data_IF_033155747823
#
_entry.id   IF_033155747823
#
_cell.length_a   1.000
_cell.length_b   1.000
_cell.length_c   1.000
_cell.angle_alpha   90.00
_cell.angle_beta   90.00
_cell.angle_gamma   90.00
#
_symmetry.space_group_name_H-M   'P 1'
#
loop_
_entity.id
_entity.type
_entity.pdbx_description
1 polymer ?
#
# COMPACT_ATOMS: atom_id res chain seq x y z
N UNK A 1 -9.76 49.51 32.28
CA UNK A 1 -8.38 49.76 31.64
C UNK A 1 -8.28 48.13 30.98
N UNK A 2 -8.71 48.21 29.46
CA UNK A 2 -8.74 46.70 29.23
C UNK A 2 -7.42 46.57 28.80
N UNK A 3 -6.84 44.43 29.16
CA UNK A 3 -5.94 44.05 29.09
C UNK A 3 -5.93 43.59 27.57
N UNK A 4 -5.34 44.18 26.29
CA UNK A 4 -5.38 43.05 25.22
C UNK A 4 -4.50 41.61 25.45
N UNK A 5 -5.74 40.90 25.27
CA UNK A 5 -5.13 39.23 24.96
C UNK A 5 -4.88 38.93 23.31
N UNK A 6 -3.48 38.98 23.37
CA UNK A 6 -2.88 39.31 21.90
C UNK A 6 -2.46 37.07 21.52
N UNK A 7 -3.82 36.88 21.20
CA UNK A 7 -3.60 35.51 20.67
C UNK A 7 -2.95 35.24 19.64
N UNK A 8 -1.23 34.75 19.69
CA UNK A 8 -0.40 34.64 18.38
C UNK A 8 -0.89 33.17 17.90
N UNK A 9 -1.73 33.05 16.58
CA UNK A 9 -1.71 32.37 15.70
C UNK A 9 -0.22 31.53 15.30
N UNK A 10 0.20 30.55 15.80
CA UNK A 10 1.31 29.47 15.23
C UNK A 10 0.73 29.03 14.27
N UNK A 11 0.67 29.68 12.97
CA UNK A 11 0.50 28.92 11.89
C UNK A 11 1.99 27.94 11.59
N UNK A 12 1.34 26.33 11.72
CA UNK A 12 2.29 25.04 10.74
C UNK A 12 2.54 25.53 10.06
N UNK A 13 3.75 26.11 9.56
CA UNK A 13 4.01 26.29 8.34
C UNK A 13 4.72 24.59 7.49
N UNK A 14 3.54 23.75 7.22
CA UNK A 14 3.64 22.50 6.90
C UNK A 14 4.01 22.81 5.35
N UNK A 15 5.56 22.20 5.45
CA UNK A 15 6.18 21.95 4.55
C UNK A 15 5.78 20.73 3.23
N UNK A 16 5.09 21.45 1.68
CA UNK A 16 5.42 20.77 1.03
C UNK A 16 6.23 20.09 0.60
N UNK A 17 6.36 18.37 1.48
CA UNK A 17 7.41 17.80 0.71
C UNK A 17 6.99 17.26 -0.84
N UNK A 18 7.50 18.77 -1.67
CA UNK A 18 7.16 18.05 -3.52
C UNK A 18 8.59 16.81 -3.42
N UNK A 19 7.79 15.90 -3.87
CA UNK A 19 8.37 14.84 -4.22
C UNK A 19 8.94 14.87 -5.78
N UNK A 20 10.34 14.70 -5.97
CA UNK A 20 10.72 14.59 -7.05
C UNK A 20 9.63 13.50 -8.25
N UNK A 21 9.40 14.79 -8.98
CA UNK A 21 8.56 14.01 -10.30
C UNK A 21 9.18 12.47 -11.04
N UNK A 22 9.28 11.53 -10.98
CA UNK A 22 9.50 11.12 -11.66
C UNK A 22 9.91 10.95 -13.47
N UNK A 23 11.21 11.02 -13.65
CA UNK A 23 11.46 11.67 -15.03
C UNK A 23 11.23 10.52 -15.79
N UNK A 24 10.87 10.88 -16.72
CA UNK A 24 10.05 10.32 -17.08
C UNK A 24 11.29 9.65 -18.38
N UNK A 25 11.56 8.52 -19.05
CA UNK A 25 12.80 8.49 -19.53
C UNK A 25 12.60 8.67 -21.45
N UNK A 26 12.05 10.09 -21.31
CA UNK A 26 11.55 10.50 -22.95
C UNK A 26 12.74 10.70 -24.11
N UNK A 27 14.25 9.87 -23.87
CA UNK A 27 15.25 10.11 -24.47
C UNK A 27 15.50 8.85 -25.51
N UNK A 28 14.65 8.09 -25.90
CA UNK A 28 15.56 6.83 -26.65
C UNK A 28 14.68 6.76 -28.32
N UNK A 29 13.80 7.58 -28.38
CA UNK A 29 13.30 7.40 -29.81
C UNK A 29 13.54 8.54 -30.86
N UNK A 30 14.70 8.83 -30.93
CA UNK A 30 14.73 10.13 -31.76
C UNK A 30 16.24 9.20 -32.73
N UNK A 31 15.94 8.16 -33.26
CA UNK A 31 16.85 7.11 -34.11
C UNK A 31 15.01 7.77 -35.51
N UNK A 32 15.15 9.05 -36.16
CA UNK A 32 14.63 9.43 -37.00
C UNK A 32 15.71 9.16 -38.34
N UNK A 33 14.96 7.72 -38.95
CA UNK A 33 16.06 6.62 -39.93
C UNK A 33 15.71 7.61 -41.38
N UNK A 34 16.82 8.65 -41.17
CA UNK A 34 17.67 9.23 -42.40
C UNK A 34 17.88 7.35 -43.53
N UNK A 35 16.72 7.06 -43.89
CA UNK A 35 16.12 5.97 -45.08
C UNK A 35 17.47 6.45 -46.28
N UNK A 36 17.74 7.49 -46.63
CA UNK A 36 18.73 8.15 -47.80
C UNK A 36 20.28 7.98 -47.79
N UNK A 37 21.06 7.56 -46.66
CA UNK A 37 22.08 8.03 -46.52
C UNK A 37 22.90 6.84 -46.84
N UNK A 38 21.85 5.67 -46.27
CA UNK A 38 22.37 4.62 -46.47
C UNK A 38 22.94 3.61 -47.61
N UNK A 39 22.21 4.14 -48.32
CA UNK A 39 22.69 2.98 -50.12
C UNK A 39 24.05 4.12 -51.37
N UNK A 40 24.23 4.67 -50.53
CA UNK A 40 25.20 5.44 -51.41
C UNK A 40 26.60 4.97 -51.07
N UNK A 41 26.72 4.79 -49.31
CA UNK A 41 28.18 4.21 -48.64
C UNK A 41 28.34 3.03 -48.73
N UNK A 42 27.40 1.72 -49.46
CA UNK A 42 27.76 0.43 -49.46
C UNK A 42 28.78 0.53 -51.11
N UNK A 43 28.70 1.31 -51.75
CA UNK A 43 29.39 1.79 -53.29
C UNK A 43 30.63 2.03 -52.77
N UNK A 44 30.92 3.19 -51.78
CA UNK A 44 32.05 3.26 -51.65
C UNK A 44 33.14 2.36 -51.06
N UNK A 45 32.09 1.46 -50.67
CA UNK A 45 33.17 0.24 -49.47
C UNK A 45 33.46 -0.84 -50.42
N UNK A 46 32.85 -0.86 -51.10
CA UNK A 46 32.89 -1.89 -52.09
C UNK A 46 34.31 -1.60 -53.22
N UNK A 47 34.73 0.04 -53.36
CA UNK A 47 35.49 0.17 -54.56
C UNK A 47 36.32 0.63 -53.61
N UNK A 48 36.85 0.26 -52.05
CA UNK A 48 38.35 0.37 -51.16
C UNK A 48 38.82 -0.71 -51.18
N UNK A 49 37.94 -1.97 -51.02
CA UNK A 49 38.33 -3.58 -50.96
C UNK A 49 39.12 -3.58 -52.35
N UNK A 50 39.53 -3.15 -53.33
CA UNK A 50 40.05 -3.54 -54.65
C UNK A 50 41.48 -3.12 -54.55
N UNK A 51 41.90 -1.88 -54.07
CA UNK A 51 43.44 -1.28 -53.79
C UNK A 51 44.09 -1.86 -52.79
N UNK A 52 44.08 -2.68 -51.87
CA UNK A 52 44.41 -3.07 -50.95
C UNK A 52 44.85 -4.74 -50.99
N UNK A 53 45.19 -4.90 -52.23
CA UNK A 53 45.86 -6.60 -52.38
C UNK A 53 47.01 -6.40 -51.93
N UNK A 54 47.26 -5.81 -50.64
CA UNK A 54 48.82 -5.87 -49.51
C UNK A 54 48.65 -7.44 -49.27
N UNK A 55 49.73 -8.17 -49.37
CA UNK A 55 49.46 -9.72 -49.22
C UNK A 55 49.65 -10.32 -47.73
N UNK A 56 48.51 -10.12 -47.35
CA UNK A 56 47.95 -10.50 -45.63
C UNK A 56 48.47 -11.74 -45.76
N UNK A 57 49.40 -11.83 -44.37
CA UNK A 57 49.49 -13.18 -44.35
C UNK A 57 48.73 -14.12 -43.70
N UNK A 58 48.64 -15.48 -44.16
CA UNK A 58 47.02 -15.41 -44.21
C UNK A 58 47.05 -16.59 -42.37
N UNK A 59 48.16 -16.42 -41.93
CA UNK A 59 48.50 -17.01 -40.90
C UNK A 59 47.76 -15.59 -39.75
N UNK A 60 48.08 -14.76 -40.34
CA UNK A 60 47.83 -13.39 -39.02
C UNK A 60 46.19 -13.03 -39.24
N UNK A 61 45.31 -13.65 -40.57
CA UNK A 61 44.16 -13.30 -40.97
C UNK A 61 43.49 -14.50 -39.84
N UNK A 62 43.47 -15.88 -40.16
CA UNK A 62 43.61 -16.62 -39.36
C UNK A 62 43.38 -16.77 -37.41
N UNK A 63 44.57 -16.04 -36.67
CA UNK A 63 44.57 -15.68 -35.83
C UNK A 63 43.56 -14.28 -35.33
N UNK A 64 43.25 -13.72 -35.72
CA UNK A 64 42.85 -12.53 -35.95
C UNK A 64 41.12 -13.38 -36.02
N UNK A 65 40.68 -14.00 -36.43
CA UNK A 65 39.82 -14.91 -36.56
C UNK A 65 39.30 -15.76 -35.22
N UNK A 66 40.28 -16.31 -34.82
CA UNK A 66 39.94 -17.28 -33.86
C UNK A 66 40.26 -16.47 -32.34
N UNK A 67 40.96 -15.57 -32.11
CA UNK A 67 40.54 -14.34 -31.38
C UNK A 67 38.86 -13.96 -31.14
N UNK A 68 38.56 -13.33 -32.62
CA UNK A 68 36.85 -12.75 -32.68
C UNK A 68 36.20 -14.39 -32.73
N UNK A 69 36.44 -15.60 -32.34
CA UNK A 69 35.53 -17.02 -32.20
C UNK A 69 35.55 -16.96 -30.61
N UNK A 70 36.76 -17.13 -30.39
CA UNK A 70 36.83 -16.51 -28.57
C UNK A 70 35.67 -15.84 -27.69
N UNK A 71 35.92 -14.31 -28.64
CA UNK A 71 35.16 -13.37 -27.97
C UNK A 71 33.86 -13.82 -28.25
N UNK A 72 33.68 -13.89 -29.21
CA UNK A 72 32.31 -14.61 -29.62
C UNK A 72 31.62 -15.54 -29.31
N UNK A 73 32.21 -16.08 -28.75
CA UNK A 73 31.86 -17.56 -28.00
C UNK A 73 31.58 -17.16 -26.17
N UNK A 74 32.49 -16.21 -25.47
CA UNK A 74 32.53 -15.65 -24.11
C UNK A 74 30.94 -14.64 -23.99
N UNK A 75 30.34 -13.67 -25.15
CA UNK A 75 29.22 -13.36 -25.29
C UNK A 75 27.90 -14.78 -25.55
N UNK A 76 28.49 -15.46 -26.06
CA UNK A 76 27.49 -15.87 -26.09
C UNK A 76 26.92 -16.83 -24.87
N UNK A 77 27.88 -17.18 -23.97
CA UNK A 77 28.04 -17.60 -22.69
C UNK A 77 27.34 -16.62 -22.06
N UNK A 78 27.94 -15.55 -22.17
CA UNK A 78 27.09 -14.40 -20.70
C UNK A 78 25.88 -13.89 -21.25
N UNK A 79 25.57 -14.10 -22.72
CA UNK A 79 24.23 -13.95 -22.91
C UNK A 79 22.88 -15.25 -22.34
N UNK A 80 23.56 -16.12 -22.69
CA UNK A 80 23.03 -17.85 -21.86
C UNK A 80 22.66 -17.78 -20.78
N UNK A 81 23.81 -17.10 -19.91
CA UNK A 81 23.53 -16.93 -18.42
C UNK A 81 22.54 -15.86 -17.87
N UNK A 82 22.75 -14.43 -18.61
CA UNK A 82 21.74 -13.80 -18.40
C UNK A 82 20.33 -14.03 -19.09
N UNK A 83 20.35 -14.72 -20.03
CA UNK A 83 18.84 -15.41 -20.44
C UNK A 83 18.11 -16.64 -19.30
N UNK A 84 19.24 -16.97 -18.73
CA UNK A 84 19.00 -18.47 -17.83
C UNK A 84 18.57 -17.44 -16.25
N UNK A 85 19.20 -16.09 -16.19
CA UNK A 85 18.93 -15.51 -14.94
C UNK A 85 17.87 -14.80 -14.78
N UNK A 86 16.40 -14.47 -15.88
CA UNK A 86 15.66 -14.32 -16.05
C UNK A 86 14.62 -14.96 -14.84
N UNK A 87 13.70 -13.95 -14.82
CA UNK A 87 12.58 -14.00 -13.76
C UNK A 87 11.62 -15.08 -14.75
N UNK A 88 11.15 -15.76 -14.56
CA UNK A 88 10.05 -17.10 -14.99
C UNK A 88 9.05 -16.60 -15.27
N UNK A 89 8.69 -16.58 -16.70
CA UNK A 89 7.03 -15.54 -16.52
C UNK A 89 6.36 -16.04 -15.34
N UNK A 90 5.78 -17.15 -14.58
CA UNK A 90 5.34 -17.83 -13.72
C UNK A 90 5.97 -16.43 -12.04
N UNK A 91 7.00 -16.20 -12.17
CA UNK A 91 7.69 -15.32 -10.88
C UNK A 91 7.41 -14.33 -11.55
N UNK A 92 6.92 -13.81 -12.64
CA UNK A 92 6.73 -12.75 -12.63
C UNK A 92 5.26 -12.09 -12.86
N UNK A 93 4.49 -12.79 -12.85
CA UNK A 93 2.60 -13.44 -12.47
C UNK A 93 2.72 -13.12 -11.10
N UNK A 94 3.45 -13.81 -10.26
CA UNK A 94 3.44 -14.07 -9.40
C UNK A 94 3.42 -12.53 -8.44
N UNK A 95 4.79 -12.55 -8.83
CA UNK A 95 5.02 -11.00 -8.37
C UNK A 95 3.82 -9.54 -8.59
N UNK A 96 3.21 -9.89 -9.93
CA UNK A 96 1.89 -8.86 -10.55
C UNK A 96 1.01 -8.86 -9.27
N UNK A 97 0.58 -10.13 -8.75
CA UNK A 97 -0.46 -10.59 -8.28
C UNK A 97 -0.53 -10.09 -7.03
N UNK A 98 0.89 -10.09 -6.32
CA UNK A 98 1.41 -9.51 -5.24
C UNK A 98 1.74 -8.24 -5.08
N UNK A 99 1.62 -7.59 -6.17
CA UNK A 99 1.80 -5.96 -6.19
C UNK A 99 0.39 -5.50 -6.39
N UNK A 100 -0.69 -6.29 -7.39
CA UNK A 100 -2.05 -5.75 -7.27
C UNK A 100 -2.74 -6.05 -5.94
N UNK A 101 -2.83 -7.09 -5.04
CA UNK A 101 -2.89 -7.29 -3.71
C UNK A 101 -2.43 -6.03 -3.01
N UNK A 102 -0.93 -5.70 -2.31
CA UNK A 102 -0.75 -4.80 -1.88
C UNK A 102 -1.25 -3.46 -2.08
N UNK A 103 -1.38 -3.04 -3.37
CA UNK A 103 -2.13 -1.38 -3.80
C UNK A 103 -3.51 -1.61 -3.50
N UNK A 104 -4.17 -2.74 -3.58
CA UNK A 104 -5.70 -3.32 -2.98
C UNK A 104 -5.81 -2.70 -1.32
N UNK A 105 -4.86 -3.42 -0.49
CA UNK A 105 -4.56 -2.85 0.50
C UNK A 105 -4.07 -1.68 0.96
N UNK A 106 -3.29 -1.02 -0.01
CA UNK A 106 -2.84 0.08 0.67
C UNK A 106 -4.07 1.15 0.13
N UNK A 107 -5.23 1.11 -0.79
CA UNK A 107 -6.04 1.36 -0.86
C UNK A 107 -7.29 1.74 -0.05
N UNK A 108 -7.56 0.72 0.61
CA UNK A 108 -8.13 0.40 1.88
C UNK A 108 -7.87 0.54 3.07
N UNK A 109 -6.65 0.56 3.32
CA UNK A 109 -6.08 1.45 4.86
C UNK A 109 -5.97 3.02 4.70
N UNK A 110 -5.75 3.42 3.36
CA UNK A 110 -6.35 5.15 3.26
C UNK A 110 -7.65 5.10 3.29
N UNK A 111 -8.54 4.64 2.67
CA UNK A 111 -9.78 5.03 3.13
C UNK A 111 -10.29 4.92 4.84
N UNK A 112 -10.22 3.56 5.34
CA UNK A 112 -9.96 3.93 7.04
C UNK A 112 -9.70 4.98 7.56
N UNK A 113 -8.07 5.31 7.31
CA UNK A 113 -7.57 6.45 7.43
C UNK A 113 -8.44 7.24 7.37
N UNK A 114 -8.89 7.79 6.68
CA UNK A 114 -10.05 9.33 6.03
C UNK A 114 -11.11 9.10 6.91
N UNK A 115 -11.60 8.16 7.02
CA UNK A 115 -12.96 7.74 8.20
C UNK A 115 -12.54 7.89 9.45
N UNK A 116 -11.39 7.65 10.02
CA UNK A 116 -11.04 7.81 11.69
C UNK A 116 -10.82 9.01 11.49
N UNK A 117 -10.02 10.12 11.17
CA UNK A 117 -9.93 11.26 10.74
C UNK A 117 -11.15 12.01 10.79
N UNK A 118 -11.91 11.27 10.19
CA UNK A 118 -13.52 12.09 10.15
C UNK A 118 -14.33 11.92 11.39
N UNK A 119 -14.13 10.75 12.13
CA UNK A 119 -14.44 10.45 13.51
C UNK A 119 -14.01 11.48 14.18
N UNK A 120 -12.44 11.68 14.41
CA UNK A 120 -11.22 12.32 15.50
C UNK A 120 -12.28 13.68 15.03
N UNK A 121 -12.71 14.58 14.04
CA UNK A 121 -13.00 15.83 13.76
C UNK A 121 -14.12 16.00 14.07
N UNK A 122 -15.08 14.76 14.18
CA UNK A 122 -16.03 15.05 15.16
C UNK A 122 -16.66 15.29 16.02
N UNK A 123 -15.52 14.22 17.00
CA UNK A 123 -15.64 14.11 18.30
C UNK A 123 -14.80 15.70 18.79
N UNK A 124 -13.97 15.99 17.98
CA UNK A 124 -13.23 17.17 18.65
C UNK A 124 -14.32 18.52 18.24
N UNK A 125 -15.40 18.69 17.58
CA UNK A 125 -16.33 19.66 17.08
C UNK A 125 -17.56 18.98 18.18
N UNK A 126 -17.77 18.20 19.11
CA UNK A 126 -18.65 17.52 19.66
C UNK A 126 -17.63 18.18 21.16
N UNK A 127 -16.87 18.03 21.70
CA UNK A 127 -16.29 18.32 22.84
C UNK A 127 -16.19 19.92 23.02
N UNK A 128 -15.87 20.39 21.39
CA UNK A 128 -15.91 21.71 21.20
C UNK A 128 -17.33 22.59 21.87
N UNK A 129 -18.31 21.88 21.27
CA UNK A 129 -19.85 22.32 21.46
C UNK A 129 -20.03 21.88 22.91
N UNK A 130 -19.76 21.28 23.75
CA UNK A 130 -20.06 21.12 25.04
C UNK A 130 -19.15 21.98 25.95
N UNK A 131 -17.68 22.46 25.71
CA UNK A 131 -16.99 23.45 26.03
C UNK A 131 -17.66 24.49 25.99
N UNK A 132 -18.20 24.89 24.99
CA UNK A 132 -19.14 26.13 24.40
C UNK A 132 -20.60 26.26 25.39
N UNK A 133 -20.79 24.69 26.26
CA UNK A 133 -22.24 24.74 26.73
C UNK A 133 -21.72 25.00 28.26
N UNK A 134 -20.60 24.59 28.42
CA UNK A 134 -20.14 24.60 29.85
C UNK A 134 -19.90 26.50 30.24
N UNK A 135 -19.31 26.70 29.08
CA UNK A 135 -18.55 27.89 29.27
C UNK A 135 -20.17 29.15 29.40
N UNK A 136 -21.13 28.84 28.08
CA UNK A 136 -22.31 29.50 28.50
C UNK A 136 -22.81 29.32 29.92
N UNK A 137 -23.10 27.66 30.94
CA UNK A 137 -24.13 27.26 32.07
C UNK A 137 -23.29 28.04 33.23
N UNK A 138 -21.79 27.93 33.20
CA UNK A 138 -20.79 27.98 34.69
C UNK A 138 -20.03 29.07 34.45
N UNK A 139 -20.10 30.04 33.40
CA UNK A 139 -19.37 31.07 32.68
C UNK A 139 -17.39 30.60 32.78
N UNK A 140 -16.83 31.95 32.00
CA UNK A 140 -15.39 31.16 31.63
C UNK A 140 -14.01 30.48 32.66
N UNK A 141 -14.75 30.75 33.89
CA UNK A 141 -14.15 30.25 35.14
C UNK A 141 -14.40 28.51 35.00
N UNK A 142 -15.07 28.19 34.47
CA UNK A 142 -15.36 26.79 34.46
C UNK A 142 -14.51 25.06 34.55
N UNK A 143 -13.36 26.07 33.64
CA UNK A 143 -12.25 25.38 33.66
C UNK A 143 -11.03 24.85 34.88
N UNK A 144 -11.43 26.54 35.78
CA UNK A 144 -10.49 26.38 37.13
C UNK A 144 -11.22 24.87 37.66
N UNK A 145 -13.15 24.97 37.69
CA UNK A 145 -13.05 23.90 38.68
C UNK A 145 -13.06 22.47 38.32
N UNK A 146 -12.68 22.66 36.56
CA UNK A 146 -12.88 20.97 36.36
C UNK A 146 -11.41 20.73 35.90
N UNK A 147 -10.44 21.58 36.74
CA UNK A 147 -8.82 20.82 37.31
C UNK A 147 -8.96 19.55 37.52
N UNK A 148 -9.17 18.52 37.42
CA UNK A 148 -8.69 17.25 38.00
C UNK A 148 -7.21 17.01 38.28
N UNK A 149 -7.08 17.03 39.55
CA UNK A 149 -5.66 17.01 40.03
C UNK A 149 -5.03 15.82 39.57
N UNK A 150 -3.91 16.58 38.49
CA UNK A 150 -3.13 15.30 37.48
C UNK A 150 -3.10 14.52 38.31
N UNK A 151 -3.45 12.98 37.88
CA UNK A 151 -2.99 11.83 38.41
C UNK A 151 -1.42 11.52 38.40
N UNK A 152 -0.54 12.58 37.79
CA UNK A 152 0.20 12.69 38.02
C UNK A 152 1.25 12.67 39.15
N UNK A 153 0.38 13.60 39.76
CA UNK A 153 1.06 14.30 41.12
C UNK A 153 0.45 13.84 42.53
N UNK A 154 -0.39 12.19 42.17
CA UNK A 154 -0.34 11.54 43.29
C UNK A 154 1.48 11.45 43.76
N UNK A 155 1.71 11.61 45.01
CA UNK A 155 3.03 11.09 45.01
C UNK A 155 3.42 9.68 45.22
N UNK A 156 4.72 9.51 44.74
CA UNK A 156 5.34 8.06 44.62
C UNK A 156 5.47 7.46 46.14
N UNK A 157 4.61 7.76 46.46
CA UNK A 157 4.53 6.48 47.94
C UNK A 157 4.08 5.11 48.09
N UNK A 158 4.87 4.76 46.82
CA UNK A 158 4.77 3.07 46.11
C UNK A 158 5.69 2.22 47.68
N UNK A 159 4.47 2.35 48.89
CA UNK A 159 5.41 2.09 49.98
C UNK A 159 6.34 0.30 49.67
N UNK A 160 7.50 0.12 49.79
CA UNK A 160 8.22 -0.56 50.04
C UNK A 160 7.99 -2.16 49.47
N UNK A 161 7.26 -2.63 48.47
CA UNK A 161 7.22 -3.56 47.40
C UNK A 161 8.11 -4.06 46.88
N UNK A 162 8.74 -4.76 47.57
CA UNK A 162 9.71 -6.07 46.77
C UNK A 162 10.82 -5.76 45.80
N UNK A 163 11.55 -5.70 46.06
CA UNK A 163 12.78 -4.78 44.33
C UNK A 163 12.78 -6.01 43.95
N UNK A 164 11.94 -6.05 42.77
CA UNK A 164 12.08 -7.00 41.65
C UNK A 164 13.43 -6.99 41.20
N UNK A 165 13.80 -8.75 41.03
CA UNK A 165 15.50 -9.07 40.83
C UNK A 165 15.56 -8.14 39.15
N UNK A 166 16.78 -7.55 39.74
CA UNK A 166 17.29 -6.91 38.65
C UNK A 166 17.77 -7.81 37.20
N UNK A 167 17.24 -7.49 35.99
CA UNK A 167 17.29 -8.35 34.68
C UNK A 167 18.82 -8.12 34.54
N UNK A 168 19.26 -9.44 34.72
CA UNK A 168 20.80 -9.65 34.01
C UNK A 168 20.41 -9.47 32.72
N UNK A 169 21.27 -8.59 32.88
CA UNK A 169 22.34 -7.89 31.27
C UNK A 169 23.25 -9.16 31.09
N UNK A 170 22.29 -10.22 30.08
CA UNK A 170 23.52 -11.09 29.66
C UNK A 170 24.17 -10.22 28.70
N UNK A 171 25.57 -10.15 28.93
CA UNK A 171 27.39 -9.64 28.19
C UNK A 171 27.17 -10.53 26.88
N UNK A 172 26.25 -9.99 26.18
CA UNK A 172 26.37 -10.42 24.73
C UNK A 172 27.92 -9.66 23.65
N UNK A 173 28.65 -10.68 23.74
CA UNK A 173 29.99 -10.54 22.94
C UNK A 173 29.91 -9.28 21.67
N UNK A 174 30.33 -7.82 21.45
CA UNK A 174 30.28 -6.93 20.62
C UNK A 174 31.27 -7.36 20.00
N UNK A 175 30.95 -7.71 18.43
CA UNK A 175 31.62 -7.67 17.52
C UNK A 175 31.28 -6.23 16.79
N UNK A 176 32.71 -5.73 16.91
CA UNK A 176 33.17 -4.56 16.44
C UNK A 176 33.16 -3.91 15.17
N UNK A 177 32.27 -3.55 14.65
CA UNK A 177 32.65 -2.99 13.50
C UNK A 177 32.27 -2.02 12.97
N UNK A 178 32.65 -1.20 13.45
CA UNK A 178 33.08 0.72 13.09
C UNK A 178 32.46 1.14 12.01
N UNK A 179 31.54 2.23 12.05
CA UNK A 179 31.07 2.56 10.75
C UNK A 179 30.51 4.40 11.99
N UNK A 180 31.37 5.61 11.26
CA UNK A 180 30.99 6.79 12.13
C UNK A 180 30.33 7.66 11.26
N UNK A 181 29.02 8.30 11.92
CA UNK A 181 29.47 9.84 11.48
C UNK A 181 27.83 9.85 10.67
N UNK A 182 26.78 9.96 11.85
CA UNK A 182 26.12 11.10 11.05
C UNK A 182 24.90 11.65 12.53
N UNK A 183 24.61 12.39 12.69
CA UNK A 183 24.07 13.44 13.98
C UNK A 183 22.43 12.76 14.47
N UNK A 184 22.67 12.62 15.64
CA UNK A 184 21.16 13.26 16.24
C UNK A 184 19.88 13.60 15.73
N UNK A 185 19.06 12.84 16.25
CA UNK A 185 17.74 12.97 16.33
C UNK A 185 17.21 11.85 17.84
N UNK A 186 17.11 12.57 18.91
CA UNK A 186 16.38 12.03 19.77
C UNK A 186 15.63 11.08 19.46
N UNK A 187 15.07 10.39 19.52
CA UNK A 187 13.77 8.94 19.35
C UNK A 187 13.76 8.71 20.98
N UNK A 188 12.83 8.71 21.47
CA UNK A 188 12.52 7.37 22.87
C UNK A 188 12.84 5.98 22.94
N UNK A 189 13.82 6.01 23.28
CA UNK A 189 14.48 4.33 23.03
C UNK A 189 13.18 3.24 24.12
N UNK A 190 12.41 3.43 24.30
CA UNK A 190 11.31 2.93 25.04
C UNK A 190 10.33 2.14 24.11
N UNK A 191 10.56 2.22 22.76
CA UNK A 191 9.48 1.18 21.89
C UNK A 191 10.11 0.24 21.61
N UNK A 192 11.63 0.55 21.18
CA UNK A 192 12.34 -0.29 20.41
C UNK A 192 13.29 -1.87 20.79
N UNK A 193 12.57 -2.14 22.59
CA UNK A 193 12.78 -3.04 22.63
C UNK A 193 11.72 -4.50 22.99
N UNK A 194 10.25 -3.79 22.51
CA UNK A 194 8.90 -4.61 22.17
C UNK A 194 9.56 -5.24 21.39
N UNK A 195 10.10 -5.30 20.07
CA UNK A 195 10.13 -5.75 18.80
C UNK A 195 11.31 -7.08 18.59
N UNK A 196 11.85 -6.86 19.80
CA UNK A 196 13.09 -7.93 20.14
C UNK A 196 12.79 -9.47 20.92
N UNK A 197 11.24 -9.26 21.20
CA UNK A 197 10.97 -10.61 22.20
C UNK A 197 9.76 -11.05 21.82
N UNK A 198 9.78 -11.10 20.41
CA UNK A 198 8.63 -11.28 19.40
C UNK A 198 9.65 -11.98 18.55
N UNK A 199 10.18 -13.00 19.46
CA UNK A 199 11.05 -14.07 17.95
C UNK A 199 11.59 -15.49 18.67
N UNK A 200 10.72 -15.54 19.64
CA UNK A 200 10.68 -17.00 19.93
C UNK A 200 9.54 -17.92 19.77
N UNK A 201 8.62 -18.02 19.22
CA UNK A 201 7.56 -19.26 18.92
C UNK A 201 6.52 -18.59 17.94
N UNK A 202 7.05 -17.58 16.97
CA UNK A 202 5.76 -17.76 15.75
C UNK A 202 6.25 -18.77 14.67
N UNK A 203 4.96 -19.09 14.76
CA UNK A 203 4.71 -20.27 13.61
C UNK A 203 5.01 -19.54 12.43
N UNK A 204 5.63 -19.69 10.98
CA UNK A 204 6.65 -19.11 10.15
C UNK A 204 5.07 -18.87 9.20
N UNK A 205 4.09 -18.97 8.72
CA UNK A 205 2.83 -19.33 8.40
C UNK A 205 2.96 -17.31 7.91
N UNK A 206 1.89 -16.85 7.20
CA UNK A 206 1.94 -15.48 6.92
C UNK A 206 0.66 -15.28 7.63
N UNK A 207 -0.15 -16.38 7.66
CA UNK A 207 -1.27 -16.13 8.73
C UNK A 207 -1.01 -15.90 10.10
N UNK A 208 0.23 -16.43 10.76
CA UNK A 208 0.72 -16.78 12.12
C UNK A 208 0.96 -15.08 12.21
N UNK A 209 1.71 -14.59 11.24
CA UNK A 209 2.32 -12.70 11.44
C UNK A 209 1.11 -12.41 11.53
N UNK A 210 0.00 -12.09 10.67
CA UNK A 210 -0.73 -11.37 10.89
C UNK A 210 -1.44 -11.38 12.15
N UNK A 211 -1.81 -12.18 12.61
CA UNK A 211 -2.75 -12.39 13.77
C UNK A 211 -1.53 -11.78 15.18
N UNK A 212 -0.33 -11.99 14.79
CA UNK A 212 0.40 -11.17 15.51
C UNK A 212 0.51 -9.13 15.43
N UNK A 213 0.25 -9.06 14.52
CA UNK A 213 0.58 -7.34 14.32
C UNK A 213 -1.15 -7.07 14.88
N UNK A 214 -2.15 -7.85 14.60
CA UNK A 214 -3.38 -7.26 15.01
C UNK A 214 -3.26 -6.98 16.86
N UNK A 215 -2.81 -7.39 17.51
CA UNK A 215 -2.30 -7.22 18.77
C UNK A 215 -3.74 -7.43 19.74
N UNK A 216 -4.16 -8.27 19.16
CA UNK A 216 -5.21 -9.60 19.79
C UNK A 216 -5.11 -9.87 20.65
N UNK A 217 -4.47 -9.19 22.18
CA UNK A 217 -4.42 -10.34 23.38
C UNK A 217 -5.65 -10.41 23.48
N UNK A 218 -6.13 -12.16 23.51
CA UNK A 218 -7.09 -11.97 24.50
C UNK A 218 -7.46 -11.64 25.75
N UNK A 219 -7.90 -10.36 25.70
CA UNK A 219 -8.65 -9.63 26.98
C UNK A 219 -10.07 -9.55 26.65
N UNK A 220 -10.91 -10.01 27.75
CA UNK A 220 -11.96 -10.25 28.21
C UNK A 220 -12.56 -8.67 28.05
N UNK A 221 -12.58 -7.48 26.82
CA UNK A 221 -13.47 -6.78 27.37
C UNK A 221 -13.75 -5.86 26.23
N UNK A 222 -15.22 -6.60 25.69
CA UNK A 222 -15.92 -6.66 24.60
C UNK A 222 -16.98 -5.03 24.57
N UNK A 223 -16.78 -4.01 23.98
CA UNK A 223 -17.89 -2.69 24.29
C UNK A 223 -19.38 -3.26 24.17
N UNK A 224 -19.91 -2.78 25.04
CA UNK A 224 -21.23 -3.02 25.20
C UNK A 224 -22.15 -2.27 23.72
N UNK A 225 -23.26 -2.91 23.21
CA UNK A 225 -24.06 -2.89 22.37
C UNK A 225 -24.32 -0.79 21.77
N UNK A 226 -24.85 -0.84 23.31
CA UNK A 226 -25.43 0.62 23.49
C UNK A 226 -24.07 1.83 22.84
N UNK A 227 -23.22 1.42 22.80
CA UNK A 227 -22.44 2.98 22.09
C UNK A 227 -22.37 2.83 20.54
N UNK A 228 -22.29 1.74 20.04
CA UNK A 228 -22.28 1.29 18.65
C UNK A 228 -23.70 1.81 17.76
N UNK A 229 -24.83 1.63 18.46
CA UNK A 229 -25.91 2.43 18.09
C UNK A 229 -26.18 3.82 18.45
N UNK A 230 -25.39 4.50 18.97
CA UNK A 230 -25.62 5.69 19.15
C UNK A 230 -24.89 6.68 18.13
N UNK A 231 -23.47 5.56 17.67
CA UNK A 231 -22.94 6.28 16.20
C UNK A 231 -23.69 6.18 15.24
N UNK A 232 -24.87 5.90 14.86
CA UNK A 232 -25.33 5.63 13.62
C UNK A 232 -26.45 6.70 13.28
N UNK A 233 -27.33 6.67 14.53
CA UNK A 233 -28.19 7.59 14.10
C UNK A 233 -28.28 9.15 13.55
N UNK A 234 -27.58 9.83 14.13
CA UNK A 234 -27.03 11.09 14.02
C UNK A 234 -26.93 11.93 12.40
N UNK A 235 -27.27 10.73 11.56
CA UNK A 235 -26.42 11.42 9.91
C UNK A 235 -27.43 11.09 8.98
N UNK A 236 -28.33 11.83 8.61
CA UNK A 236 -29.12 12.10 7.39
C UNK A 236 -29.38 13.60 6.98
N UNK A 237 -30.10 14.04 6.07
CA UNK A 237 -28.89 13.66 4.73
C UNK A 237 -28.65 15.25 4.24
N UNK A 238 -27.33 15.38 3.75
CA UNK A 238 -27.07 16.62 2.82
C UNK A 238 -26.74 16.50 1.35
N UNK A 239 -27.54 16.70 0.27
CA UNK A 239 -27.32 16.85 -0.68
C UNK A 239 -25.86 17.55 -1.27
N UNK A 240 -25.64 17.83 -2.50
CA UNK A 240 -25.18 18.61 -3.86
C UNK A 240 -24.15 19.31 -2.91
N UNK A 241 -22.55 18.98 -3.16
CA UNK A 241 -21.29 19.48 -3.84
C UNK A 241 -20.71 19.14 -4.67
N UNK A 242 -20.65 19.60 -6.05
CA UNK A 242 -19.43 20.21 -6.30
C UNK A 242 -19.03 18.77 -7.56
N UNK A 243 -19.53 18.55 -9.00
CA UNK A 243 -19.31 18.57 -10.14
C UNK A 243 -17.83 20.15 -10.54
N UNK A 244 -16.94 19.21 -11.17
CA UNK A 244 -15.60 19.36 -11.67
C UNK A 244 -14.66 18.84 -11.45
N UNK A 245 -14.53 17.85 -11.92
CA UNK A 245 -12.87 17.13 -12.01
C UNK A 245 -12.95 16.15 -13.34
N UNK A 246 -13.37 16.66 -14.29
CA UNK A 246 -13.74 15.51 -15.51
C UNK A 246 -12.54 16.59 -16.84
N UNK A 247 -12.23 17.36 -16.55
CA UNK A 247 -11.60 17.48 -18.08
C UNK A 247 -9.73 17.61 -17.98
N UNK A 248 -8.93 16.52 -16.93
CA UNK A 248 -7.99 16.07 -18.05
C UNK A 248 -7.43 14.41 -17.66
N UNK A 249 -8.47 14.18 -18.32
CA UNK A 249 -8.35 12.34 -18.37
C UNK A 249 -8.10 12.23 -19.89
N UNK A 250 -8.77 13.46 -20.71
CA UNK A 250 -9.05 13.16 -22.29
C UNK A 250 -7.70 13.13 -22.83
N UNK A 251 -6.87 14.13 -22.48
CA UNK A 251 -5.21 14.06 -23.27
C UNK A 251 -4.77 12.79 -23.42
N UNK A 252 -5.00 11.78 -22.55
CA UNK A 252 -3.70 10.86 -22.41
C UNK A 252 -4.54 9.43 -23.57
N UNK A 253 -5.67 9.61 -24.29
CA UNK A 253 -6.02 8.44 -24.44
C UNK A 253 -5.83 8.08 -26.39
N UNK A 254 -5.93 9.35 -26.89
CA UNK A 254 -5.18 9.61 -28.39
C UNK A 254 -4.55 8.91 -28.82
N UNK A 255 -3.08 9.01 -28.29
CA UNK A 255 -2.27 7.89 -28.65
C UNK A 255 -2.39 6.13 -28.44
N UNK A 256 -3.13 6.19 -27.47
CA UNK A 256 -3.47 5.00 -27.37
C UNK A 256 -4.65 3.64 -28.58
N UNK A 257 -5.47 4.77 -28.79
CA UNK A 257 -6.88 4.88 -29.55
C UNK A 257 -6.09 4.50 -31.15
N UNK A 258 -4.90 4.59 -31.51
CA UNK A 258 -3.98 4.59 -32.72
C UNK A 258 -3.29 3.33 -32.95
N UNK A 259 -2.45 2.78 -31.83
CA UNK A 259 -1.91 1.70 -31.30
C UNK A 259 -2.72 0.77 -31.46
N UNK A 260 -3.93 0.45 -30.67
CA UNK A 260 -4.82 -0.44 -30.74
C UNK A 260 -5.73 -0.47 -32.06
N UNK A 261 -5.90 0.81 -32.83
CA UNK A 261 -6.10 0.47 -33.93
C UNK A 261 -5.26 0.06 -35.43
N UNK A 262 -4.13 0.23 -34.95
CA UNK A 262 -2.59 -0.33 -35.68
C UNK A 262 -2.83 -2.18 -35.46
N UNK A 263 -2.87 -2.46 -34.22
CA UNK A 263 -2.75 -3.50 -33.85
C UNK A 263 -3.93 -4.23 -34.37
N UNK A 264 -5.23 -4.15 -34.42
CA UNK A 264 -6.10 -4.92 -34.99
C UNK A 264 -6.24 -4.73 -36.06
N UNK A 265 -6.05 -3.70 -37.02
CA UNK A 265 -5.19 -4.17 -38.42
C UNK A 265 -4.43 -4.66 -38.56
N UNK A 266 -2.98 -5.24 -37.68
CA UNK A 266 -2.21 -6.36 -37.70
C UNK A 266 -2.53 -7.55 -38.09
N UNK A 267 -3.51 -7.53 -36.45
CA UNK A 267 -4.24 -8.95 -36.54
C UNK A 267 -5.09 -9.18 -37.88
N UNK A 268 -6.18 -8.42 -38.24
CA UNK A 268 -6.68 -8.76 -39.34
C UNK A 268 -5.82 -8.97 -40.84
N UNK A 269 -4.35 -8.77 -40.73
CA UNK A 269 -3.71 -9.20 -41.85
C UNK A 269 -3.01 -10.14 -41.52
N UNK A 270 -3.42 -11.29 -40.58
CA UNK A 270 -3.35 -12.54 -40.76
C UNK A 270 -3.64 -13.87 -41.49
N UNK A 271 -2.92 -14.89 -41.62
CA UNK A 271 -3.69 -15.87 -42.31
C UNK A 271 -4.76 -15.96 -41.72
N UNK A 272 -5.69 -16.88 -42.50
CA UNK A 272 -6.97 -16.75 -41.71
C UNK A 272 -7.00 -18.23 -40.48
N UNK A 273 -5.76 -18.99 -40.74
CA UNK A 273 -5.81 -20.21 -39.97
C UNK A 273 -4.86 -19.72 -38.11
N UNK A 274 -4.49 -19.09 -39.06
CA UNK A 274 -3.27 -18.21 -37.43
C UNK A 274 -4.73 -17.62 -36.70
N UNK A 275 -5.40 -16.21 -36.96
CA UNK A 275 -6.72 -16.25 -36.87
C UNK A 275 -7.60 -16.79 -36.13
N UNK A 276 -8.33 -18.16 -36.73
CA UNK A 276 -8.92 -19.07 -36.45
C UNK A 276 -8.24 -19.60 -34.90
N UNK A 277 -6.81 -19.50 -34.68
CA UNK A 277 -6.22 -20.13 -33.62
C UNK A 277 -5.81 -19.00 -32.54
N UNK A 278 -5.79 -17.43 -32.84
CA UNK A 278 -5.87 -16.82 -32.01
C UNK A 278 -7.62 -16.31 -31.23
N UNK A 279 -8.30 -16.68 -32.19
CA UNK A 279 -9.85 -16.74 -31.22
C UNK A 279 -9.96 -17.37 -30.35
N UNK A 280 -9.59 -18.83 -30.79
CA UNK A 280 -9.86 -19.95 -29.95
C UNK A 280 -9.14 -19.68 -28.68
N UNK A 281 -7.59 -19.09 -28.67
CA UNK A 281 -7.11 -18.74 -27.42
C UNK A 281 -7.88 -17.69 -26.69
N UNK A 282 -8.20 -16.82 -27.55
CA UNK A 282 -8.78 -15.52 -26.21
C UNK A 282 -9.83 -15.98 -25.66
N UNK A 283 -10.54 -16.90 -26.49
CA UNK A 283 -12.21 -17.20 -26.19
C UNK A 283 -12.11 -18.30 -24.87
N UNK A 284 -10.56 -18.86 -24.75
CA UNK A 284 -10.30 -19.89 -23.47
C UNK A 284 -10.01 -18.98 -22.35
N UNK A 285 -9.09 -17.46 -22.36
CA UNK A 285 -9.20 -17.21 -21.50
C UNK A 285 -10.11 -16.35 -21.24
N UNK A 286 -10.86 -15.56 -22.31
CA UNK A 286 -12.12 -14.52 -21.72
C UNK A 286 -12.83 -15.62 -21.13
N UNK A 287 -13.01 -17.49 -21.40
CA UNK A 287 -13.75 -18.18 -20.94
C UNK A 287 -13.52 -18.62 -19.13
N UNK A 288 -12.24 -18.83 -18.96
CA UNK A 288 -11.31 -18.91 -17.54
C UNK A 288 -11.38 -17.49 -16.64
N UNK A 289 -11.55 -16.74 -17.44
CA UNK A 289 -11.90 -15.27 -16.54
C UNK A 289 -12.90 -14.98 -15.83
N UNK A 290 -13.68 -15.59 -17.06
CA UNK A 290 -14.98 -15.17 -16.57
C UNK A 290 -15.57 -16.35 -15.40
N UNK A 291 -15.32 -17.54 -15.26
CA UNK A 291 -15.47 -18.86 -14.44
C UNK A 291 -14.66 -17.99 -13.26
N UNK A 292 -14.05 -17.20 -13.21
CA UNK A 292 -12.81 -16.81 -11.78
C UNK A 292 -13.98 -15.63 -10.74
N UNK A 293 -14.69 -14.74 -12.28
CA UNK A 293 -15.46 -13.96 -12.04
C UNK A 293 -16.26 -14.10 -11.08
N UNK A 294 -17.26 -15.43 -11.80
CA UNK A 294 -18.55 -16.08 -10.99
C UNK A 294 -17.98 -16.62 -9.67
N UNK A 295 -16.95 -17.77 -10.00
CA UNK A 295 -16.34 -18.25 -8.22
C UNK A 295 -15.47 -16.71 -7.11
N UNK A 296 -15.26 -16.08 -7.54
CA UNK A 296 -15.36 -14.34 -6.50
C UNK A 296 -16.61 -14.36 -6.18
N UNK A 297 -17.70 -13.92 -7.35
CA UNK A 297 -19.40 -13.92 -6.66
C UNK A 297 -19.89 -14.76 -5.93
N UNK A 298 -19.55 -15.84 -5.92
CA UNK A 298 -19.92 -16.83 -5.27
C UNK A 298 -19.65 -16.71 -3.92
N UNK A 299 -18.05 -16.74 -3.39
CA UNK A 299 -17.67 -16.49 -2.50
C UNK A 299 -18.21 -14.85 -1.94
N UNK A 300 -18.07 -14.03 -2.72
CA UNK A 300 -18.84 -12.76 -2.10
C UNK A 300 -20.01 -13.09 -1.59
N UNK A 301 -20.94 -13.82 -1.90
CA UNK A 301 -22.52 -13.95 -1.79
C UNK A 301 -22.41 -14.93 -0.49
N UNK A 302 -21.54 -15.81 -0.46
CA UNK A 302 -21.33 -16.95 0.96
C UNK A 302 -20.82 -16.34 2.25
N UNK A 303 -19.97 -15.10 1.92
CA UNK A 303 -19.59 -13.94 3.50
C UNK A 303 -20.92 -12.95 3.57
N UNK A 304 -21.84 -12.66 2.18
CA UNK A 304 -23.02 -11.50 2.63
C UNK A 304 -23.89 -12.69 3.60
N UNK A 305 -24.54 -13.93 3.16
CA UNK A 305 -25.10 -15.03 3.80
C UNK A 305 -24.77 -15.08 5.17
N UNK A 306 -23.36 -15.45 5.91
CA UNK A 306 -23.21 -15.88 6.67
C UNK A 306 -22.69 -14.44 7.42
N UNK A 307 -22.83 -13.17 7.16
CA UNK A 307 -23.25 -11.79 7.69
C UNK A 307 -24.03 -11.81 7.94
N UNK A 308 -25.87 -11.82 6.96
CA UNK A 308 -27.12 -11.98 7.56
C UNK A 308 -27.25 -12.98 8.53
N UNK A 309 -26.81 -14.40 8.43
CA UNK A 309 -26.90 -15.57 9.64
C UNK A 309 -26.62 -14.83 11.14
N UNK A 310 -25.40 -14.15 10.99
CA UNK A 310 -24.80 -13.57 12.46
C UNK A 310 -25.77 -12.43 12.82
N UNK A 311 -26.80 -11.32 11.97
CA UNK A 311 -27.18 -10.33 12.17
C UNK A 311 -28.20 -10.99 13.09
N UNK A 312 -29.03 -11.88 12.09
CA UNK A 312 -30.17 -12.14 12.44
C UNK A 312 -30.16 -13.01 13.98
N UNK A 313 -29.41 -14.52 14.13
CA UNK A 313 -28.77 -14.84 15.66
C UNK A 313 -28.96 -13.72 16.64
N UNK A 314 -27.61 -12.66 16.55
CA UNK A 314 -27.85 -11.55 17.22
C UNK A 314 -29.42 -10.86 17.45
N UNK A 315 -30.07 -10.78 16.45
CA UNK A 315 -31.54 -10.28 16.75
C UNK A 315 -32.17 -11.12 17.75
N UNK A 316 -32.79 -12.57 17.65
CA UNK A 316 -32.99 -13.57 17.78
C UNK A 316 -32.70 -13.37 20.05
N UNK A 317 -31.25 -13.18 20.15
CA UNK A 317 -30.60 -13.07 21.21
C UNK A 317 -31.07 -11.84 22.33
N UNK A 318 -31.57 -10.54 21.25
CA UNK A 318 -31.63 -9.44 21.80
C UNK A 318 -33.54 -9.57 22.14
N UNK A 319 -33.77 -10.23 21.02
CA UNK A 319 -35.45 -10.07 21.11
C UNK A 319 -35.56 -11.31 22.85
N UNK A 320 -34.88 -12.40 22.52
CA UNK A 320 -34.57 -13.08 24.22
C UNK A 320 -34.77 -12.37 25.48
N UNK A 321 -33.48 -11.57 25.28
CA UNK A 321 -33.31 -10.63 26.37
C UNK A 321 -34.23 -9.67 26.84
N UNK A 322 -35.14 -9.23 25.69
CA UNK A 322 -36.01 -7.95 25.84
C UNK A 322 -37.07 -8.70 26.47
N UNK A 323 -37.35 -10.13 26.16
CA UNK A 323 -38.31 -10.79 26.59
C UNK A 323 -37.89 -11.32 28.10
N UNK A 324 -37.09 -11.31 28.29
CA UNK A 324 -36.72 -11.43 29.89
C UNK A 324 -36.67 -10.22 30.71
N UNK A 325 -36.48 -9.50 30.36
CA UNK A 325 -36.61 -8.01 30.84
C UNK A 325 -38.00 -7.59 31.13
N UNK A 326 -38.78 -8.14 30.15
CA UNK A 326 -39.99 -7.32 30.91
C UNK A 326 -40.74 -8.03 31.50
N UNK A 327 -40.16 -9.68 31.87
CA UNK A 327 -40.82 -10.55 32.34
C UNK A 327 -40.27 -10.14 34.29
N UNK A 328 -38.93 -9.82 34.11
CA UNK A 328 -38.68 -9.23 35.35
C UNK A 328 -38.74 -8.03 35.92
N UNK A 329 -39.32 -7.02 34.75
CA UNK A 329 -39.93 -5.63 35.16
C UNK A 329 -41.41 -6.37 35.55
N UNK A 330 -42.03 -6.70 35.54
CA UNK A 330 -43.56 -6.94 35.50
C UNK A 330 -43.33 -7.58 37.38
N UNK A 331 -42.49 -7.83 37.71
CA UNK A 331 -42.58 -8.19 38.89
C UNK A 331 -42.23 -7.37 40.10
N UNK A 332 -41.74 -5.87 39.86
CA UNK A 332 -42.02 -4.56 40.38
C UNK A 332 -43.44 -4.09 40.62
N UNK A 333 -44.05 -5.00 41.01
CA UNK A 333 -45.40 -4.19 41.68
C UNK A 333 -44.50 -3.33 42.84
N UNK A 334 -45.37 -1.69 42.56
CA UNK A 334 -44.77 -0.89 43.40
C UNK A 334 -46.54 -0.59 43.92
#
# INVERSE_FOLDING_TARGET
MPLASSYATRQAKRRSITLPSPRQPDAWNDYSADEGSAEKNWENTLHSLDESNTVIDPAVTVQEQETEILRLTRDVLDLREQLAARPTEDEVYAMKMEWETSETLFAESQKDNEQKHNTIENLRQYVKALESKLEETLGEDWKEYCVLPDPRGAGNICGNATPLPKPKLRSSASTKRASRHSHTRVVSMTDARSLRELETMTDKTPTGALRALEGIRELDSRPTPAEIVASFEAASPLKDARMERSASYQSMREPKEKELAALVAAIKALPGSLSAQVERALGREESVAEARREETREAILEVLDAAESRAEAREIRLQGLLAEAKTCSGHMDW
#
